data_IF_653397609573
#
_entry.id   IF_653397609573
#
_cell.length_a   1.000
_cell.length_b   1.000
_cell.length_c   1.000
_cell.angle_alpha   90.00
_cell.angle_beta   90.00
_cell.angle_gamma   90.00
#
_symmetry.space_group_name_H-M   'P 1'
#
loop_
_entity.id
_entity.type
_entity.pdbx_description
1 polymer ?
#
# COMPACT_ATOMS: atom_id res chain seq x y z
N UNK A 1 -21.85 -22.49 -13.26
CA UNK A 1 -21.50 -21.81 -12.25
C UNK A 1 -20.12 -21.46 -12.06
N UNK A 2 -19.73 -20.41 -12.32
CA UNK A 2 -17.45 -20.40 -12.29
C UNK A 2 -17.50 -19.67 -11.19
N UNK A 3 -16.55 -20.70 -10.40
CA UNK A 3 -15.71 -20.04 -9.34
C UNK A 3 -14.84 -19.60 -9.73
N UNK A 4 -14.44 -18.37 -8.87
CA UNK A 4 -13.29 -17.27 -9.15
C UNK A 4 -12.91 -17.45 -7.54
N UNK A 5 -11.49 -17.66 -7.63
CA UNK A 5 -10.68 -17.88 -5.86
C UNK A 5 -10.74 -16.18 -5.69
N UNK A 6 -10.82 -15.75 -4.43
CA UNK A 6 -10.62 -14.46 -3.63
C UNK A 6 -8.74 -14.28 -4.05
N UNK A 7 -8.04 -15.27 -4.06
CA UNK A 7 -6.98 -15.49 -3.95
C UNK A 7 -6.21 -14.20 -5.39
N UNK A 8 -7.42 -14.50 -6.49
CA UNK A 8 -7.13 -13.21 -7.26
C UNK A 8 -7.03 -12.26 -7.69
N UNK A 9 -7.63 -11.50 -6.74
CA UNK A 9 -8.15 -10.31 -6.38
C UNK A 9 -7.06 -9.93 -5.31
N UNK A 10 -6.62 -10.77 -4.28
CA UNK A 10 -5.64 -10.61 -3.55
C UNK A 10 -4.33 -10.19 -3.80
N UNK A 11 -4.07 -11.40 -4.61
CA UNK A 11 -2.70 -11.23 -5.51
C UNK A 11 -2.42 -10.04 -6.38
N UNK A 12 -3.99 -9.53 -7.00
CA UNK A 12 -3.39 -7.98 -7.98
C UNK A 12 -3.61 -6.82 -6.80
N UNK A 13 -4.11 -7.11 -5.93
CA UNK A 13 -4.41 -5.91 -4.84
C UNK A 13 -2.59 -6.04 -4.22
N UNK A 14 -1.96 -7.29 -3.53
CA UNK A 14 -0.64 -7.37 -3.41
C UNK A 14 0.13 -6.28 -4.60
N UNK A 15 0.01 -6.62 -5.49
CA UNK A 15 1.03 -6.23 -6.22
C UNK A 15 0.90 -4.40 -6.71
N UNK A 16 -0.31 -4.49 -5.99
CA UNK A 16 -0.83 -2.68 -5.90
C UNK A 16 -0.09 -2.07 -4.76
N UNK A 17 -0.14 -2.11 -4.12
CA UNK A 17 0.82 -2.43 -2.66
C UNK A 17 2.24 -2.22 -3.14
N UNK A 18 2.81 -3.52 -3.43
CA UNK A 18 4.41 -3.61 -4.03
C UNK A 18 4.86 -2.29 -4.84
N UNK A 19 4.08 -1.91 -5.71
CA UNK A 19 4.14 -0.80 -6.77
C UNK A 19 3.79 0.47 -6.13
N UNK A 20 2.95 0.63 -5.15
CA UNK A 20 2.67 1.64 -4.18
C UNK A 20 4.22 2.22 -3.51
N UNK A 21 4.27 0.95 -2.86
CA UNK A 21 5.59 1.13 -2.19
C UNK A 21 6.94 1.77 -2.32
N UNK A 22 7.30 1.16 -4.32
CA UNK A 22 8.33 1.73 -4.30
C UNK A 22 8.38 3.06 -5.13
N UNK A 23 6.75 3.53 -5.26
CA UNK A 23 7.03 5.24 -5.02
C UNK A 23 7.02 5.80 -4.24
N UNK A 24 6.75 5.06 -2.98
CA UNK A 24 6.29 6.02 -1.79
C UNK A 24 8.22 5.81 -1.00
N UNK A 25 8.83 4.78 -1.65
CA UNK A 25 10.58 5.09 -1.36
C UNK A 25 11.06 5.84 -2.61
N UNK A 26 10.80 5.83 -3.29
CA UNK A 26 11.85 6.97 -4.21
C UNK A 26 10.74 8.27 -4.35
N UNK A 27 9.82 8.56 -3.46
CA UNK A 27 9.70 9.85 -2.99
C UNK A 27 10.00 10.45 -1.73
N UNK A 28 10.14 9.30 -0.75
CA UNK A 28 11.40 9.18 0.45
C UNK A 28 12.90 9.91 -0.27
N UNK A 29 13.40 9.06 -0.83
CA UNK A 29 14.73 8.87 -1.62
C UNK A 29 14.73 10.85 -1.85
N UNK A 30 13.44 10.87 -2.83
CA UNK A 30 13.86 12.07 -3.29
C UNK A 30 13.46 13.48 -2.36
N UNK A 31 12.98 12.95 -1.31
CA UNK A 31 12.48 14.20 -0.22
C UNK A 31 13.87 14.08 0.56
N UNK A 32 14.99 13.26 0.97
CA UNK A 32 16.44 13.27 1.68
C UNK A 32 17.36 13.92 0.91
N UNK A 33 17.25 14.04 -0.39
CA UNK A 33 18.29 14.07 -0.93
C UNK A 33 17.85 15.76 -1.61
N UNK A 34 16.85 16.01 -1.68
CA UNK A 34 16.41 17.37 -2.60
C UNK A 34 15.24 18.32 -1.78
N UNK A 35 15.10 17.54 -0.58
CA UNK A 35 13.19 17.96 -0.26
C UNK A 35 12.91 18.74 0.57
N UNK A 36 14.39 19.41 1.43
CA UNK A 36 14.18 19.96 2.93
C UNK A 36 14.92 21.87 2.49
N UNK A 37 13.73 22.07 2.07
CA UNK A 37 13.86 23.22 1.11
C UNK A 37 13.02 24.68 2.55
N UNK A 38 11.84 23.80 3.00
CA UNK A 38 10.88 24.57 3.83
C UNK A 38 9.89 23.97 4.52
N UNK A 39 8.82 24.57 5.31
CA UNK A 39 8.08 23.44 6.21
C UNK A 39 6.71 22.57 5.62
N UNK A 40 6.43 23.44 4.41
CA UNK A 40 5.75 22.78 3.78
C UNK A 40 5.82 21.50 3.47
N UNK A 41 7.29 21.11 2.72
CA UNK A 41 7.88 20.07 2.03
C UNK A 41 8.05 19.03 3.46
N UNK A 42 8.66 19.68 4.43
CA UNK A 42 8.60 18.70 6.05
C UNK A 42 7.53 17.97 5.82
N UNK A 43 5.71 18.90 5.92
CA UNK A 43 4.57 18.02 6.25
C UNK A 43 4.30 17.67 5.69
N UNK A 44 4.29 17.80 4.25
CA UNK A 44 3.86 17.26 3.23
C UNK A 44 4.22 15.64 2.91
N UNK A 45 5.48 15.61 3.32
CA UNK A 45 6.26 14.25 3.91
C UNK A 45 5.54 13.61 4.76
N UNK A 46 5.70 14.16 5.79
CA UNK A 46 5.06 13.10 6.68
C UNK A 46 3.67 12.26 6.74
N UNK A 47 2.95 13.48 5.65
CA UNK A 47 1.99 13.18 5.82
C UNK A 47 2.06 11.87 4.69
N UNK A 48 2.61 11.80 3.67
CA UNK A 48 3.30 10.55 2.69
C UNK A 48 3.64 9.69 3.67
N UNK A 49 4.05 9.61 4.61
CA UNK A 49 5.27 8.29 5.36
C UNK A 49 4.12 8.14 6.35
N UNK A 50 3.32 9.00 7.21
CA UNK A 50 2.62 8.28 8.16
C UNK A 50 1.40 8.11 7.46
N UNK A 51 0.92 8.33 6.53
CA UNK A 51 -0.10 7.75 5.49
C UNK A 51 -0.01 6.13 4.91
N UNK A 52 1.02 6.53 4.38
CA UNK A 52 2.09 5.14 3.55
C UNK A 52 1.68 3.95 4.87
N UNK A 53 2.60 3.83 6.11
CA UNK A 53 2.36 3.53 7.13
C UNK A 53 0.78 2.92 7.72
N UNK A 54 0.21 3.92 7.86
CA UNK A 54 -0.97 3.75 8.05
C UNK A 54 -1.69 2.42 7.18
N UNK A 55 -1.62 2.62 5.60
CA UNK A 55 -2.17 2.30 4.88
C UNK A 55 -1.51 0.13 4.55
N UNK A 56 -0.70 0.27 5.05
CA UNK A 56 0.10 -0.65 5.22
C UNK A 56 -0.44 -1.78 6.67
N UNK A 57 -0.69 -0.78 7.78
CA UNK A 57 -1.48 -1.46 9.03
C UNK A 57 -2.44 -1.60 8.64
N UNK A 58 -3.03 -0.94 8.38
CA UNK A 58 -5.17 -1.61 8.22
C UNK A 58 -5.07 -2.84 7.59
N UNK A 59 -3.97 -2.42 6.07
CA UNK A 59 -3.65 -3.61 4.85
C UNK A 59 -3.45 -5.29 5.51
N UNK A 60 -2.25 -4.87 7.08
CA UNK A 60 -2.33 -6.15 7.20
C UNK A 60 -2.80 -6.85 8.19
N UNK A 61 -4.18 -5.44 8.98
CA UNK A 61 -4.69 -6.16 9.88
C UNK A 61 -5.72 -6.78 9.48
N UNK A 62 -6.32 -6.13 8.32
CA UNK A 62 -7.61 -6.75 7.66
C UNK A 62 -6.94 -8.10 6.95
N UNK A 63 -5.63 -8.32 6.04
CA UNK A 63 -5.58 -9.61 5.45
C UNK A 63 -4.96 -10.51 6.28
N UNK A 64 -4.38 -10.87 7.27
CA UNK A 64 -4.77 -11.39 8.30
C UNK A 64 -5.48 -12.54 8.84
N UNK A 65 -6.90 -11.84 8.46
CA UNK A 65 -8.27 -12.05 8.62
C UNK A 65 -8.69 -12.95 7.91
N UNK A 66 -8.63 -12.77 6.32
CA UNK A 66 -8.55 -13.46 5.21
C UNK A 66 -8.76 -14.48 5.65
N UNK A 67 -9.58 -15.45 4.88
CA UNK A 67 -9.43 -16.84 4.13
C UNK A 67 -9.67 -16.77 2.95
N UNK A 68 -7.93 -16.97 2.48
CA UNK A 68 -7.31 -17.07 1.25
C UNK A 68 -7.97 -18.10 0.17
N UNK A 69 -8.75 -19.75 1.02
CA UNK A 69 -9.22 -20.62 -0.31
C UNK A 69 -10.72 -19.97 -0.65
N UNK A 70 -11.16 -18.54 0.33
CA UNK A 70 -12.54 -18.75 -0.23
C UNK A 70 -12.80 -18.47 -2.30
N UNK A 71 -14.15 -18.88 -2.28
CA UNK A 71 -14.12 -18.93 -3.27
C UNK A 71 -15.61 -17.73 -3.84
N UNK A 72 -15.69 -16.90 -4.98
CA UNK A 72 -16.77 -16.15 -5.30
C UNK A 72 -17.12 -17.21 -6.39
N UNK A 73 -18.83 -17.43 -6.52
CA UNK A 73 -19.24 -17.93 -7.28
C UNK A 73 -20.14 -16.94 -8.26
N UNK A 74 -19.73 -16.87 -9.42
CA UNK A 74 -20.38 -15.98 -10.49
C UNK A 74 -21.10 -16.75 -11.70
#
# INVERSE_FOLDING_TARGET
MFEISLSVFLIAYGIFIALFLIFAIINLYHMFTWGFLNFESFFMTFILVAGTILILFITYEIAKEIDWTQTFII
#
